data_IF_383318408821
#
_entry.id   IF_383318408821
#
_cell.length_a   1.000
_cell.length_b   1.000
_cell.length_c   1.000
_cell.angle_alpha   90.00
_cell.angle_beta   90.00
_cell.angle_gamma   90.00
#
_symmetry.space_group_name_H-M   'P 1'
#
loop_
_entity.id
_entity.type
_entity.pdbx_description
1 polymer ?
#
# COMPACT_ATOMS: atom_id res chain seq x y z
N UNK A 1 -14.98 -13.28 5.06
CA UNK A 1 -15.54 -13.05 3.50
C UNK A 1 -14.14 -13.14 3.04
N UNK A 2 -13.58 -13.56 1.79
CA UNK A 2 -12.17 -13.40 1.07
C UNK A 2 -12.75 -12.38 0.38
N UNK A 3 -11.84 -10.53 0.45
CA UNK A 3 -11.95 -9.87 -0.23
C UNK A 3 -10.72 -9.88 -1.47
N UNK A 4 -11.20 -9.98 -2.76
CA UNK A 4 -10.07 -9.71 -3.59
C UNK A 4 -9.98 -8.53 -3.62
N UNK A 5 -8.39 -7.85 -3.97
CA UNK A 5 -8.02 -6.74 -4.28
C UNK A 5 -8.92 -6.46 -5.77
N UNK A 6 -9.01 -4.87 -5.82
CA UNK A 6 -9.96 -5.01 -7.21
C UNK A 6 -9.13 -4.50 -8.04
N UNK A 7 -9.35 -5.15 -9.23
CA UNK A 7 -8.55 -5.74 -10.12
C UNK A 7 -8.06 -4.17 -11.45
N UNK A 8 -8.85 -3.27 -11.27
CA UNK A 8 -8.83 -1.70 -11.93
C UNK A 8 -7.55 -1.15 -10.97
N UNK A 9 -7.09 -1.86 -9.16
CA UNK A 9 -5.89 -1.18 -8.96
C UNK A 9 -4.69 -2.55 -9.11
N UNK A 10 -4.93 -3.07 -9.89
CA UNK A 10 -3.47 -3.99 -9.70
C UNK A 10 -2.26 -3.19 -10.81
N UNK A 11 -2.04 -1.61 -10.99
CA UNK A 11 -1.23 -1.41 -11.28
C UNK A 11 -0.45 -0.49 -10.39
N UNK A 12 -0.97 -0.41 -9.32
CA UNK A 12 -0.36 0.22 -7.96
C UNK A 12 0.53 -0.80 -7.42
N UNK A 13 -0.02 -2.17 -7.54
CA UNK A 13 0.84 -3.80 -7.01
C UNK A 13 1.54 -3.72 -7.97
N UNK A 14 1.75 -4.18 -9.02
CA UNK A 14 2.76 -4.63 -10.15
C UNK A 14 3.94 -3.15 -9.75
N UNK A 15 3.67 -1.84 -9.93
CA UNK A 15 4.53 -0.96 -9.57
C UNK A 15 5.31 -0.89 -8.26
N UNK A 16 4.81 -1.65 -7.61
CA UNK A 16 5.00 -1.52 -5.74
C UNK A 16 6.61 -2.17 -5.82
N UNK A 17 7.40 -1.61 -4.96
CA UNK A 17 9.03 -1.88 -4.17
C UNK A 17 8.45 -2.97 -2.98
N UNK A 18 9.09 -3.72 -2.88
CA UNK A 18 8.91 -4.76 -1.61
C UNK A 18 9.97 -4.18 -0.91
N UNK A 19 9.42 -4.07 0.66
CA UNK A 19 10.43 -3.44 1.49
C UNK A 19 9.88 -3.90 2.61
N UNK A 20 11.66 -4.41 3.43
CA UNK A 20 11.14 -4.63 5.19
C UNK A 20 10.49 -2.97 5.91
N UNK A 21 9.81 -3.32 6.95
CA UNK A 21 9.13 -1.89 7.60
C UNK A 21 9.90 -2.47 9.03
N UNK A 22 10.87 -2.07 9.51
CA UNK A 22 11.73 -1.72 10.62
C UNK A 22 11.45 -0.74 11.51
N UNK A 23 11.22 -1.00 12.83
CA UNK A 23 11.00 -0.21 13.94
C UNK A 23 11.97 -0.76 15.39
N UNK A 24 12.54 0.13 15.97
CA UNK A 24 13.06 -0.24 17.21
C UNK A 24 11.82 -0.37 18.04
N UNK A 25 12.31 -2.19 19.18
CA UNK A 25 11.25 -2.38 20.23
C UNK A 25 11.29 -0.90 21.02
N UNK A 26 9.80 -0.44 21.29
CA UNK A 26 9.53 0.24 22.75
C UNK A 26 9.96 -0.83 23.96
N UNK A 27 10.38 -0.32 24.86
CA UNK A 27 10.91 -1.05 25.92
C UNK A 27 9.63 -1.94 26.56
N UNK A 28 10.01 -3.23 26.52
CA UNK A 28 9.35 -4.23 26.74
C UNK A 28 8.38 -4.82 25.29
N UNK A 29 8.74 -4.23 24.06
CA UNK A 29 8.23 -5.13 22.92
C UNK A 29 9.51 -5.93 22.19
N UNK A 30 8.97 -6.76 20.86
CA UNK A 30 9.72 -7.47 19.84
C UNK A 30 9.58 -6.08 18.82
N UNK A 31 11.20 -6.04 18.23
CA UNK A 31 11.23 -5.18 16.67
C UNK A 31 10.44 -5.48 16.13
N UNK A 32 9.89 -4.23 15.21
CA UNK A 32 8.97 -4.69 13.99
C UNK A 32 9.70 -4.86 13.06
N UNK A 33 9.33 -6.62 12.16
CA UNK A 33 10.00 -6.42 11.39
C UNK A 33 8.95 -7.33 9.90
N UNK A 34 8.37 -5.89 9.37
CA UNK A 34 6.94 -6.60 8.59
C UNK A 34 7.28 -6.56 6.98
N UNK A 35 7.51 -7.43 5.96
CA UNK A 35 6.97 -7.23 5.15
C UNK A 35 6.23 -6.08 4.26
N UNK A 36 6.58 -5.59 3.36
CA UNK A 36 5.19 -4.82 2.55
C UNK A 36 5.61 -4.41 1.58
N UNK A 37 4.37 -3.83 0.57
CA UNK A 37 5.00 -2.84 -0.64
C UNK A 37 4.70 -1.59 -0.70
N UNK A 38 5.71 -0.77 -1.06
CA UNK A 38 5.92 0.73 -1.31
C UNK A 38 5.80 0.90 -2.53
N UNK A 39 4.64 1.98 -2.43
CA UNK A 39 4.11 2.42 -3.88
C UNK A 39 4.07 4.04 -3.50
N UNK A 40 4.45 4.66 -4.89
CA UNK A 40 4.36 6.11 -4.92
C UNK A 40 3.24 6.47 -6.06
N UNK A 41 2.25 6.56 -5.85
CA UNK A 41 0.38 6.98 -6.42
C UNK A 41 0.47 8.20 -6.63
N UNK A 42 -0.42 8.87 -7.47
CA UNK A 42 -1.11 9.55 -8.00
C UNK A 42 -2.01 10.24 -6.54
N UNK A 43 -1.89 11.63 -6.26
CA UNK A 43 -3.57 11.61 -5.02
C UNK A 43 -4.55 11.03 -5.68
N UNK A 44 -4.96 11.68 -6.74
CA UNK A 44 -6.49 10.81 -7.25
C UNK A 44 -6.32 9.36 -6.85
N UNK A 45 -5.22 8.67 -7.21
CA UNK A 45 -5.55 7.13 -7.07
C UNK A 45 -5.50 7.20 -5.68
N UNK A 46 -5.03 7.89 -4.93
CA UNK A 46 -4.90 7.43 -3.39
C UNK A 46 -6.32 7.65 -2.37
N UNK A 47 -6.99 8.78 -3.58
CA UNK A 47 -8.42 9.47 -3.10
C UNK A 47 -9.72 7.95 -3.35
N UNK A 48 -9.08 7.46 -4.34
CA UNK A 48 -10.21 6.16 -5.09
C UNK A 48 -9.78 4.93 -3.98
N UNK A 49 -8.58 4.72 -3.65
CA UNK A 49 -8.20 3.50 -3.00
C UNK A 49 -8.14 4.05 -1.37
N UNK A 50 -8.54 5.11 -0.92
CA UNK A 50 -8.69 5.61 0.57
C UNK A 50 -9.94 4.62 1.01
N UNK A 51 -10.81 4.28 0.50
CA UNK A 51 -11.96 3.56 0.63
C UNK A 51 -11.71 1.91 1.57
N UNK A 52 -10.69 1.85 1.29
CA UNK A 52 -9.92 0.61 1.00
C UNK A 52 -9.12 0.26 2.63
N UNK A 53 -8.52 1.19 2.85
CA UNK A 53 -7.67 1.52 4.09
C UNK A 53 -7.88 0.44 5.06
N UNK A 54 -7.19 -0.06 5.99
CA UNK A 54 -7.36 -0.84 6.74
C UNK A 54 -7.80 -2.87 6.51
N UNK A 55 -8.35 -2.23 5.07
CA UNK A 55 -9.35 -3.69 5.04
C UNK A 55 -8.05 -4.27 4.41
N UNK A 56 -8.23 -5.92 4.50
CA UNK A 56 -7.04 -6.79 4.09
C UNK A 56 -8.05 -7.77 3.05
N UNK A 57 -7.25 -7.58 1.40
CA UNK A 57 -7.10 -7.79 0.63
C UNK A 57 -6.64 -8.78 -0.09
N UNK A 58 -6.65 -10.01 -0.70
CA UNK A 58 -5.90 -11.42 -1.37
C UNK A 58 -5.27 -10.47 -2.77
N UNK A 59 -4.26 -11.09 -3.55
CA UNK A 59 -3.55 -10.15 -4.11
C UNK A 59 -3.94 -11.41 -5.94
N UNK A 60 -4.82 -12.52 -5.04
CA UNK A 60 -5.23 -13.11 -6.02
C UNK A 60 -5.62 -14.90 -5.57
N UNK A 61 -6.65 -15.80 -6.16
CA UNK A 61 -6.88 -16.99 -4.87
C UNK A 61 -5.92 -18.11 -4.99
N UNK A 62 -4.85 -17.67 -5.73
CA UNK A 62 -3.73 -18.96 -5.42
C UNK A 62 -2.02 -18.12 -5.08
N UNK A 63 -2.26 -16.62 -5.03
CA UNK A 63 -0.92 -16.18 -4.62
C UNK A 63 -0.60 -16.30 -3.18
N UNK A 64 -1.44 -16.84 -2.46
CA UNK A 64 -0.99 -17.06 -1.44
C UNK A 64 -0.66 -15.79 -0.12
N UNK A 65 -0.90 -14.65 -0.80
CA UNK A 65 -0.47 -12.98 -0.46
C UNK A 65 -1.76 -12.30 -0.19
N UNK A 66 -1.64 -11.24 0.68
CA UNK A 66 -2.89 -10.68 0.85
C UNK A 66 -2.18 -8.73 1.53
N UNK A 67 -2.45 -8.05 1.17
CA UNK A 67 -2.31 -6.54 1.65
C UNK A 67 -3.40 -5.61 2.21
N UNK A 68 -2.72 -4.87 3.07
CA UNK A 68 -3.54 -4.10 3.79
C UNK A 68 -2.91 -2.43 3.90
N UNK A 69 -3.73 -1.43 3.08
CA UNK A 69 -3.35 -0.17 3.07
C UNK A 69 -2.96 0.23 4.61
N UNK A 70 -2.00 0.94 5.02
CA UNK A 70 -1.53 1.74 6.20
C UNK A 70 -1.93 2.45 6.20
N UNK A 71 -2.76 3.62 6.81
CA UNK A 71 -3.56 4.46 6.78
C UNK A 71 -2.96 5.33 8.00
N UNK A 72 -3.95 4.51 9.44
CA UNK A 72 -4.28 5.40 10.45
C UNK A 72 -3.58 4.20 11.36
N UNK A 73 -3.55 2.81 11.39
CA UNK A 73 -3.13 2.04 12.85
C UNK A 73 -1.62 2.47 13.26
N UNK A 74 -1.79 2.79 14.28
CA UNK A 74 -0.42 3.55 15.53
C UNK A 74 0.53 2.75 15.34
N UNK A 75 0.11 1.85 15.17
CA UNK A 75 2.00 0.56 15.09
C UNK A 75 2.28 0.83 13.76
N UNK A 76 1.94 1.66 13.06
CA UNK A 76 2.62 2.05 11.98
C UNK A 76 3.06 3.18 11.67
N UNK A 77 2.13 4.40 12.48
CA UNK A 77 2.52 5.52 12.19
C UNK A 77 3.91 5.94 11.13
N UNK A 78 5.02 5.91 11.26
CA UNK A 78 6.29 5.89 10.38
C UNK A 78 5.90 5.39 8.98
N UNK A 79 4.75 4.57 8.41
CA UNK A 79 4.53 4.25 7.35
C UNK A 79 3.13 4.54 6.94
N UNK A 80 2.61 6.11 7.74
CA UNK A 80 1.67 6.64 7.07
C UNK A 80 1.81 6.91 5.88
N UNK A 81 0.15 7.33 4.99
CA UNK A 81 1.28 8.34 3.73
C UNK A 81 1.56 9.69 4.29
N UNK A 82 2.46 9.62 3.04
CA UNK A 82 3.50 10.82 3.07
C UNK A 82 3.41 11.73 1.78
N UNK A 83 3.73 13.00 1.78
CA UNK A 83 4.38 13.57 0.78
C UNK A 83 5.26 12.57 -0.43
N UNK A 84 4.68 12.63 -1.59
CA UNK A 84 5.65 11.57 -2.44
C UNK A 84 6.01 12.89 -3.67
N UNK A 85 6.01 13.72 -3.63
CA UNK A 85 6.24 14.81 -4.15
C UNK A 85 5.17 15.82 -5.27
N UNK A 86 5.74 16.19 -6.13
CA UNK A 86 5.06 16.73 -7.28
C UNK A 86 5.60 16.76 -9.06
N UNK A 87 5.25 16.40 -9.71
CA UNK A 87 5.69 16.60 -11.05
C UNK A 87 5.13 17.73 -12.06
N UNK A 88 5.38 18.66 -12.51
CA UNK A 88 5.08 19.57 -13.35
C UNK A 88 4.76 18.81 -14.97
N UNK A 89 3.80 19.30 -15.49
CA UNK A 89 4.08 18.60 -17.18
C UNK A 89 3.09 19.85 -17.66
N UNK A 90 3.21 19.21 -19.20
CA UNK A 90 3.04 20.01 -20.08
C UNK A 90 1.97 19.21 -21.13
N UNK A 91 0.16 19.66 -20.97
CA UNK A 91 -0.68 19.26 -21.89
C UNK A 91 0.09 19.40 -23.29
N UNK A 92 -0.63 18.34 -24.60
CA UNK A 92 -0.81 18.63 -26.17
C UNK A 92 -0.82 19.98 -26.42
N UNK A 93 -1.81 20.88 -25.34
CA UNK A 93 -2.25 21.97 -26.12
C UNK A 93 -1.46 23.10 -25.31
N UNK A 94 -0.38 22.64 -24.80
CA UNK A 94 0.70 23.98 -24.37
C UNK A 94 0.42 23.97 -23.00
N UNK A 95 -1.04 23.36 -22.14
CA UNK A 95 -1.44 23.84 -20.89
C UNK A 95 -0.14 22.96 -19.79
N UNK A 96 0.06 23.88 -18.85
CA UNK A 96 1.05 23.49 -17.84
C UNK A 96 -0.20 23.06 -16.73
N UNK A 97 0.00 21.68 -16.01
CA UNK A 97 -0.58 21.29 -15.14
C UNK A 97 0.48 20.55 -14.20
N UNK A 98 0.16 20.18 -12.89
CA UNK A 98 0.96 19.55 -11.76
C UNK A 98 -0.15 18.34 -11.47
N UNK A 99 0.92 17.33 -11.36
CA UNK A 99 0.39 15.90 -10.66
C UNK A 99 1.05 16.16 -9.22
N UNK A 100 0.76 15.32 -7.95
CA UNK A 100 0.48 15.29 -6.92
C UNK A 100 0.91 13.67 -6.20
N UNK A 101 1.84 13.35 -5.89
CA UNK A 101 2.27 12.10 -5.07
C UNK A 101 2.14 11.72 -3.43
N UNK A 102 1.72 10.57 -3.76
CA UNK A 102 1.29 9.83 -2.40
C UNK A 102 2.52 8.77 -2.24
N UNK A 103 3.32 8.88 -1.36
CA UNK A 103 3.89 7.41 -0.72
C UNK A 103 3.11 6.66 0.19
N UNK A 104 2.41 5.15 -0.15
CA UNK A 104 1.79 4.82 0.53
C UNK A 104 2.81 3.52 0.75
N UNK A 105 1.98 2.79 2.03
CA UNK A 105 2.92 1.35 2.06
C UNK A 105 1.62 0.64 2.82
N UNK A 106 1.42 -0.88 2.14
CA UNK A 106 0.84 -1.93 2.33
C UNK A 106 1.53 -2.97 3.00
N UNK A 107 0.82 -3.47 3.92
CA UNK A 107 1.43 -4.72 4.57
C UNK A 107 1.62 -6.04 3.53
N UNK A 108 2.40 -6.21 3.52
CA UNK A 108 2.59 -8.00 2.88
C UNK A 108 2.44 -9.44 3.60
N UNK A 109 1.26 -9.55 3.81
CA UNK A 109 1.17 -11.29 4.44
C UNK A 109 1.15 -12.06 3.76
N UNK A 110 1.84 -13.72 4.29
CA UNK A 110 1.11 -14.63 3.81
C UNK A 110 0.80 -14.94 4.47
N UNK A 111 -0.97 -15.43 3.70
CA UNK A 111 -2.04 -16.58 3.66
C UNK A 111 -1.81 -17.70 3.82
N UNK A 112 -1.87 -18.33 5.08
CA UNK A 112 -1.60 -19.79 5.01
C UNK A 112 -3.13 -20.30 4.73
N UNK A 113 -3.00 -21.32 3.24
CA UNK A 113 -4.15 -22.07 3.15
C UNK A 113 -4.90 -22.66 4.64
N UNK A 114 -5.94 -22.32 5.64
CA UNK A 114 -6.24 -23.81 6.06
C UNK A 114 -6.69 -24.71 5.36
N UNK A 115 -5.97 -25.54 5.30
CA UNK A 115 -6.10 -27.46 4.49
C UNK A 115 -8.14 -27.46 4.83
N UNK A 116 -9.00 -27.35 4.19
CA UNK A 116 -10.82 -28.30 4.95
C UNK A 116 -10.30 -29.66 5.40
N UNK A 117 -10.50 -29.53 6.96
CA UNK A 117 -10.24 -30.62 7.61
C UNK A 117 -11.62 -31.32 6.79
#
# INVERSE_FOLDING_TARGET
MRRMWPEEFNAIINGAEEVMLEAPAEAGEAPLHRKALKARISMADYERIWPLAEMRFRLGEKDGKAITLITTNPHYHAWHPKDGGSVDSVSDSGRHYKTDYIVVHFLLDDVKETSPA
#
